data_IF_415104130034
#
_entry.id   IF_415104130034
#
_cell.length_a   1.000
_cell.length_b   1.000
_cell.length_c   1.000
_cell.angle_alpha   90.00
_cell.angle_beta   90.00
_cell.angle_gamma   90.00
#
_symmetry.space_group_name_H-M   'P 1'
#
loop_
_entity.id
_entity.type
_entity.pdbx_description
1 polymer ?
#
# COMPACT_ATOMS: atom_id res chain seq x y z
N UNK A 1 11.58 21.65 -37.59
CA UNK A 1 12.01 21.91 -36.77
C UNK A 1 13.02 20.32 -36.83
N UNK A 2 14.56 20.85 -35.97
CA UNK A 2 15.17 19.49 -35.33
C UNK A 2 14.95 19.58 -33.63
N UNK A 3 14.16 20.00 -32.70
CA UNK A 3 13.74 19.75 -32.00
C UNK A 3 12.49 19.14 -31.31
N UNK A 4 12.42 17.67 -31.06
CA UNK A 4 11.12 17.26 -29.81
C UNK A 4 11.07 18.11 -28.63
N UNK A 5 9.79 18.22 -27.75
CA UNK A 5 9.59 19.01 -27.08
C UNK A 5 8.82 17.73 -26.45
N UNK A 6 9.15 17.46 -25.35
CA UNK A 6 8.12 16.84 -24.32
C UNK A 6 7.72 17.66 -22.85
N UNK A 7 6.26 16.85 -23.22
CA UNK A 7 5.81 17.80 -21.52
C UNK A 7 5.13 16.08 -20.78
N UNK A 8 5.38 16.46 -19.52
CA UNK A 8 4.83 15.61 -18.02
C UNK A 8 3.59 15.79 -18.02
N UNK A 9 2.62 15.17 -17.93
CA UNK A 9 1.48 15.37 -17.58
C UNK A 9 1.16 14.39 -16.23
N UNK A 10 1.48 15.28 -15.59
CA UNK A 10 1.64 14.09 -13.83
C UNK A 10 0.16 14.02 -13.21
N UNK A 11 -0.46 15.37 -13.30
CA UNK A 11 -1.80 15.23 -13.52
C UNK A 11 -2.57 15.47 -14.50
N UNK A 12 -3.86 15.28 -14.85
CA UNK A 12 -4.47 16.04 -16.10
C UNK A 12 -5.70 16.94 -15.75
N UNK A 13 -5.60 17.63 -14.25
CA UNK A 13 -6.19 18.33 -13.81
C UNK A 13 -7.60 18.11 -13.33
N UNK A 14 -7.82 16.37 -13.69
CA UNK A 14 -8.92 15.06 -13.23
C UNK A 14 -8.49 14.60 -12.03
N UNK A 15 -9.17 14.23 -11.39
CA UNK A 15 -9.05 13.00 -10.59
C UNK A 15 -9.14 11.66 -11.51
N UNK A 16 -8.09 10.09 -10.82
CA UNK A 16 -8.36 9.11 -11.58
C UNK A 16 -10.10 8.58 -11.15
N UNK A 17 -10.70 9.40 -10.69
CA UNK A 17 -12.20 8.95 -11.03
C UNK A 17 -12.90 8.98 -12.40
N UNK A 18 -14.08 7.93 -12.90
CA UNK A 18 -13.96 7.24 -13.89
C UNK A 18 -15.18 8.30 -14.52
N UNK A 19 -15.38 9.40 -14.30
CA UNK A 19 -15.62 10.98 -15.23
C UNK A 19 -14.77 11.08 -14.67
N UNK A 20 -13.97 11.85 -15.62
CA UNK A 20 -12.88 13.38 -15.61
C UNK A 20 -13.66 14.38 -15.05
N UNK A 21 -13.32 14.71 -13.87
CA UNK A 21 -13.80 15.84 -12.97
C UNK A 21 -12.77 16.71 -12.71
N UNK A 22 -12.64 17.99 -12.73
CA UNK A 22 -11.72 18.57 -12.55
C UNK A 22 -11.05 18.27 -11.10
N UNK A 23 -10.17 18.48 -10.37
CA UNK A 23 -9.76 18.53 -8.85
C UNK A 23 -10.37 19.87 -9.17
N UNK A 24 -10.69 19.83 -7.40
CA UNK A 24 -11.36 21.56 -7.34
C UNK A 24 -10.46 22.72 -7.81
N UNK A 25 -11.01 23.64 -8.72
CA UNK A 25 -10.44 24.55 -9.65
C UNK A 25 -10.75 24.64 -11.11
N UNK A 26 -11.24 23.96 -11.56
CA UNK A 26 -11.13 24.52 -13.49
C UNK A 26 -12.65 24.18 -13.51
N UNK A 27 -13.07 25.55 -13.77
CA UNK A 27 -14.41 25.70 -14.59
C UNK A 27 -15.75 25.01 -13.82
N UNK A 28 -16.45 25.85 -13.11
CA UNK A 28 -17.82 25.78 -12.49
C UNK A 28 -18.42 26.57 -13.49
N UNK A 29 -19.07 26.38 -14.40
CA UNK A 29 -20.08 26.98 -15.38
C UNK A 29 -18.94 28.26 -16.50
N UNK A 30 -19.52 29.35 -16.88
CA UNK A 30 -19.11 30.34 -17.79
C UNK A 30 -18.11 31.07 -17.38
N UNK A 31 -17.80 31.34 -15.50
CA UNK A 31 -17.17 32.16 -15.11
C UNK A 31 -16.35 31.18 -14.35
N UNK A 32 -14.83 31.85 -14.48
CA UNK A 32 -13.19 31.30 -13.77
C UNK A 32 -13.47 31.32 -12.27
N UNK A 33 -13.73 30.36 -11.28
CA UNK A 33 -13.31 30.64 -9.94
C UNK A 33 -12.29 31.30 -9.60
N UNK A 34 -12.45 32.56 -9.23
CA UNK A 34 -11.21 33.72 -8.91
C UNK A 34 -10.45 33.28 -7.76
N UNK A 35 -10.72 32.12 -6.97
CA UNK A 35 -10.26 32.30 -5.50
C UNK A 35 -9.56 30.89 -5.39
N UNK A 36 -8.91 29.86 -6.24
CA UNK A 36 -8.38 28.94 -5.92
C UNK A 36 -7.83 28.91 -7.55
N UNK A 37 -6.32 28.53 -7.41
CA UNK A 37 -5.49 28.37 -8.29
C UNK A 37 -5.74 27.21 -9.38
N UNK A 38 -5.32 27.15 -11.12
CA UNK A 38 -5.67 25.73 -11.82
C UNK A 38 -4.80 24.87 -11.53
N UNK A 39 -6.17 23.89 -11.11
CA UNK A 39 -5.80 22.20 -10.54
C UNK A 39 -4.98 21.58 -11.86
N UNK A 40 -3.95 20.80 -11.10
CA UNK A 40 -3.33 20.20 -12.71
C UNK A 40 -2.28 20.51 -13.38
N UNK A 41 -1.51 19.66 -14.14
CA UNK A 41 -0.89 20.26 -15.00
C UNK A 41 -1.01 20.62 -16.41
N UNK A 42 -2.65 19.84 -17.19
CA UNK A 42 -2.67 19.73 -18.48
C UNK A 42 -3.30 21.61 -18.76
N UNK A 43 -4.27 22.83 -17.87
CA UNK A 43 -3.68 23.97 -18.42
C UNK A 43 -2.29 24.36 -18.74
N UNK A 44 -1.46 23.97 -17.50
CA UNK A 44 -0.25 24.69 -17.96
C UNK A 44 0.73 24.01 -19.02
N UNK A 45 0.15 22.49 -19.67
CA UNK A 45 1.01 22.01 -20.50
C UNK A 45 0.01 22.79 -21.88
N UNK A 46 -1.24 23.41 -21.91
CA UNK A 46 -1.51 23.86 -23.14
C UNK A 46 -0.91 25.54 -23.22
N UNK A 47 -0.77 26.28 -22.28
CA UNK A 47 0.53 27.01 -22.17
C UNK A 47 1.59 27.06 -23.05
N UNK A 48 2.02 26.24 -21.85
CA UNK A 48 3.45 26.42 -22.44
C UNK A 48 3.59 25.61 -24.06
N UNK A 49 2.68 24.89 -24.20
CA UNK A 49 2.31 24.35 -26.00
C UNK A 49 2.33 25.24 -26.73
N UNK A 50 1.34 26.46 -26.27
CA UNK A 50 1.28 27.77 -27.41
C UNK A 50 2.19 28.73 -27.51
N UNK A 51 3.39 28.48 -26.13
CA UNK A 51 4.56 29.50 -26.32
C UNK A 51 5.88 28.65 -26.75
N UNK A 52 5.83 27.28 -26.94
CA UNK A 52 6.50 26.96 -27.48
C UNK A 52 6.39 26.92 -29.04
N UNK A 53 5.06 26.99 -29.58
CA UNK A 53 4.81 27.53 -30.78
C UNK A 53 5.14 28.21 -31.39
N UNK A 54 4.84 29.47 -30.74
CA UNK A 54 5.26 30.90 -30.71
C UNK A 54 6.74 31.08 -30.99
N UNK A 55 8.36 30.38 -29.81
CA UNK A 55 9.13 30.25 -30.00
C UNK A 55 10.15 29.75 -30.88
N UNK A 56 8.86 28.86 -31.90
CA UNK A 56 9.67 28.06 -33.10
C UNK A 56 9.25 28.86 -34.39
N UNK A 57 8.19 29.41 -33.97
CA UNK A 57 7.74 30.45 -35.48
C UNK A 57 8.70 31.96 -35.58
N UNK A 58 9.09 32.20 -34.06
CA UNK A 58 9.87 34.03 -34.12
C UNK A 58 11.03 33.49 -34.11
N UNK A 59 11.67 31.63 -33.83
CA UNK A 59 13.10 31.28 -33.82
C UNK A 59 13.49 31.40 -31.94
N UNK A 60 13.34 31.92 -31.38
CA UNK A 60 13.13 31.99 -30.00
C UNK A 60 13.61 30.78 -29.45
N UNK A 61 14.13 29.86 -29.70
CA UNK A 61 13.70 28.77 -29.06
C UNK A 61 14.76 28.82 -27.80
N UNK A 62 15.93 28.92 -27.42
CA UNK A 62 16.60 29.09 -26.54
C UNK A 62 16.06 29.88 -25.11
N UNK A 63 15.01 30.96 -25.75
CA UNK A 63 14.57 32.21 -24.65
C UNK A 63 13.79 31.21 -24.15
N UNK A 64 12.72 30.28 -25.06
CA UNK A 64 11.92 29.48 -24.41
C UNK A 64 12.28 28.01 -23.35
N UNK A 65 13.61 27.59 -23.72
CA UNK A 65 14.55 26.88 -22.51
C UNK A 65 14.71 27.15 -21.64
N UNK A 66 15.47 28.68 -21.58
CA UNK A 66 15.39 29.11 -20.54
C UNK A 66 14.70 29.49 -19.45
N UNK A 67 13.31 30.00 -19.82
CA UNK A 67 12.15 29.86 -19.28
C UNK A 67 12.24 28.66 -18.73
N UNK A 68 11.82 27.14 -18.84
CA UNK A 68 11.25 26.01 -19.08
C UNK A 68 12.32 25.13 -18.04
N UNK A 69 13.74 25.30 -18.33
CA UNK A 69 14.60 24.28 -18.19
C UNK A 69 14.74 23.96 -16.39
N UNK A 70 13.82 24.90 -15.67
CA UNK A 70 13.66 24.54 -13.96
C UNK A 70 12.09 23.63 -13.20
N UNK A 71 11.38 23.69 -14.89
CA UNK A 71 9.85 22.93 -14.29
C UNK A 71 10.38 21.49 -14.69
N UNK A 72 9.81 20.82 -12.83
CA UNK A 72 10.02 19.43 -13.86
C UNK A 72 8.88 18.67 -14.17
N UNK A 73 8.65 19.42 -15.35
CA UNK A 73 7.40 19.11 -16.59
C UNK A 73 7.36 19.05 -17.86
N UNK A 74 8.85 19.71 -18.60
CA UNK A 74 8.93 20.13 -19.87
C UNK A 74 10.39 19.70 -20.22
N UNK A 75 10.36 19.01 -21.29
CA UNK A 75 11.54 18.29 -21.69
C UNK A 75 11.86 18.76 -23.20
N UNK A 76 13.20 19.12 -23.68
CA UNK A 76 13.71 19.66 -25.46
C UNK A 76 14.87 18.63 -25.31
N UNK A 77 14.45 17.50 -26.57
CA UNK A 77 15.61 17.13 -27.34
C UNK A 77 16.00 16.87 -28.70
N UNK A 78 17.07 16.42 -29.06
CA UNK A 78 17.29 16.71 -30.32
C UNK A 78 16.60 15.66 -30.93
N UNK A 79 16.50 15.68 -32.60
CA UNK A 79 16.07 14.36 -33.20
C UNK A 79 16.91 13.81 -33.44
N UNK A 80 18.29 14.35 -33.47
CA UNK A 80 19.81 13.24 -33.75
C UNK A 80 19.99 12.96 -32.71
N UNK A 81 19.52 13.02 -31.46
CA UNK A 81 19.66 12.57 -29.69
C UNK A 81 18.48 11.43 -30.12
N UNK A 82 17.69 11.58 -30.33
CA UNK A 82 16.91 10.52 -30.42
C UNK A 82 16.86 9.50 -31.24
N UNK A 83 17.70 9.76 -32.79
CA UNK A 83 17.92 8.59 -33.35
C UNK A 83 18.93 7.93 -32.94
N UNK A 84 20.16 8.10 -32.01
CA UNK A 84 21.04 7.48 -31.13
C UNK A 84 20.46 6.68 -29.87
N UNK A 85 19.45 6.37 -29.46
CA UNK A 85 18.52 5.80 -28.91
C UNK A 85 17.50 4.80 -29.35
N UNK A 86 17.45 4.70 -30.47
CA UNK A 86 16.30 3.91 -31.37
C UNK A 86 14.86 4.24 -31.23
N UNK A 87 14.46 5.28 -31.36
CA UNK A 87 13.37 6.13 -31.38
C UNK A 87 12.97 5.95 -30.30
N UNK A 88 13.53 5.82 -28.96
CA UNK A 88 12.85 5.99 -27.85
C UNK A 88 12.21 7.12 -27.44
N UNK A 89 10.99 7.36 -27.20
CA UNK A 89 10.13 8.28 -26.86
C UNK A 89 9.87 8.95 -25.72
N UNK A 90 10.44 8.26 -24.66
CA UNK A 90 10.57 8.63 -23.16
C UNK A 90 10.60 10.01 -22.63
N UNK A 91 10.44 10.68 -22.25
CA UNK A 91 10.70 12.11 -22.08
C UNK A 91 12.18 11.83 -20.74
N UNK A 92 12.15 10.53 -19.20
CA UNK A 92 12.67 10.85 -19.10
C UNK A 92 14.11 10.26 -18.89
N UNK A 93 14.35 9.72 -20.66
CA UNK A 93 15.92 9.87 -21.28
C UNK A 93 16.48 10.83 -21.47
N UNK A 94 15.89 11.95 -21.73
CA UNK A 94 15.84 13.41 -22.15
C UNK A 94 16.38 14.04 -21.20
N UNK A 95 15.18 14.12 -20.10
CA UNK A 95 15.56 14.94 -18.93
C UNK A 95 17.39 15.63 -18.36
N UNK A 96 17.28 16.57 -18.97
CA UNK A 96 18.97 17.20 -18.50
C UNK A 96 18.19 18.28 -17.19
N UNK A 97 18.89 17.79 -16.10
CA UNK A 97 18.14 18.10 -14.67
C UNK A 97 19.53 19.15 -13.85
N UNK A 98 19.16 20.47 -14.83
CA UNK A 98 20.89 21.27 -14.42
C UNK A 98 20.27 21.53 -12.52
N UNK A 99 20.93 20.16 -11.93
CA UNK A 99 20.81 20.81 -10.36
C UNK A 99 21.22 21.70 -10.15
N UNK A 100 21.09 22.55 -9.30
CA UNK A 100 22.02 23.86 -8.44
C UNK A 100 22.80 22.76 -7.93
N UNK A 101 24.04 23.68 -7.39
CA UNK A 101 25.13 23.27 -6.74
C UNK A 101 24.72 22.19 -5.91
N UNK A 102 24.98 20.70 -6.54
CA UNK A 102 24.38 19.85 -5.75
C UNK A 102 25.29 19.06 -4.47
N UNK A 103 24.58 19.02 -3.51
CA UNK A 103 25.17 18.69 -1.90
C UNK A 103 26.16 18.01 -1.70
N UNK A 104 25.89 16.93 -2.47
CA UNK A 104 27.10 16.06 -2.67
C UNK A 104 27.00 15.27 -4.24
N UNK A 105 28.34 14.47 -4.09
CA UNK A 105 28.96 13.90 -5.39
C UNK A 105 27.28 12.82 -6.09
N UNK A 106 27.04 12.38 -7.00
CA UNK A 106 26.32 11.21 -7.51
C UNK A 106 27.26 10.45 -8.46
N UNK A 107 26.93 9.43 -7.77
CA UNK A 107 27.96 8.33 -8.30
C UNK A 107 26.72 7.05 -8.46
N UNK A 108 27.00 6.02 -9.55
CA UNK A 108 26.62 4.90 -10.25
C UNK A 108 26.31 4.56 -8.35
N UNK A 109 25.93 3.36 -8.76
CA UNK A 109 25.53 2.26 -7.57
C UNK A 109 26.84 1.44 -7.95
N UNK A 110 27.27 1.26 -9.33
CA UNK A 110 28.31 0.12 -9.44
C UNK A 110 29.65 0.52 -9.40
N UNK A 111 29.74 1.53 -9.27
CA UNK A 111 30.97 2.65 -8.77
C UNK A 111 31.61 2.60 -6.95
N UNK A 112 30.45 2.03 -6.36
CA UNK A 112 30.81 1.62 -4.84
C UNK A 112 29.77 0.26 -4.76
N UNK A 113 29.57 -0.55 -5.37
CA UNK A 113 29.07 -1.90 -4.94
C UNK A 113 28.99 -2.40 -6.14
N UNK A 114 29.44 -3.70 -6.07
CA UNK A 114 29.17 -5.01 -7.62
C UNK A 114 28.64 -6.19 -6.84
N UNK A 115 28.01 -6.63 -8.32
CA UNK A 115 27.27 -7.59 -8.12
C UNK A 115 27.69 -9.29 -7.93
N UNK A 116 27.54 -9.84 -7.28
CA UNK A 116 27.80 -10.88 -6.30
C UNK A 116 26.75 -12.16 -7.02
N UNK A 117 27.30 -13.59 -7.85
CA UNK A 117 26.76 -14.43 -7.84
C UNK A 117 27.52 -15.36 -7.44
N UNK A 118 27.53 -15.69 -6.14
CA UNK A 118 28.17 -17.17 -5.77
C UNK A 118 26.68 -18.33 -5.88
N UNK A 119 26.88 -19.17 -5.85
CA UNK A 119 26.22 -20.50 -6.29
C UNK A 119 26.15 -20.99 -4.29
N UNK A 120 24.80 -21.24 -4.45
CA UNK A 120 23.82 -21.36 -3.20
C UNK A 120 24.55 -23.20 -3.44
N UNK A 121 24.19 -23.88 -1.68
CA UNK A 121 24.43 -24.89 -1.86
C UNK A 121 22.76 -25.83 -1.48
N UNK A 122 22.59 -26.59 -2.19
CA UNK A 122 21.19 -27.17 -2.31
C UNK A 122 20.54 -27.94 -0.83
N UNK A 123 19.49 -27.72 -0.34
CA UNK A 123 19.13 -28.31 0.84
C UNK A 123 19.53 -27.60 2.19
N UNK A 124 20.07 -26.35 1.97
CA UNK A 124 20.33 -25.79 3.32
C UNK A 124 19.44 -24.53 4.15
N UNK A 125 19.43 -24.80 5.40
CA UNK A 125 18.34 -23.94 5.86
C UNK A 125 19.61 -22.98 6.75
N UNK A 126 18.25 -21.82 7.08
CA UNK A 126 17.32 -21.06 6.17
C UNK A 126 17.88 -20.82 4.99
N UNK A 127 16.87 -20.61 3.66
CA UNK A 127 16.41 -20.16 2.79
C UNK A 127 15.65 -19.23 2.87
N UNK A 128 16.07 -18.16 1.83
CA UNK A 128 15.39 -17.08 1.61
C UNK A 128 14.61 -16.84 0.33
N UNK A 129 12.89 -16.46 -0.16
CA UNK A 129 12.76 -16.55 -1.03
C UNK A 129 12.03 -14.76 -0.92
N UNK A 130 11.93 -14.09 -2.62
CA UNK A 130 11.41 -13.06 -2.52
C UNK A 130 9.80 -12.52 -1.49
N UNK A 131 9.21 -13.53 -1.38
CA UNK A 131 8.04 -13.18 -0.54
C UNK A 131 8.62 -13.42 1.11
N UNK A 132 9.29 -13.56 1.35
CA UNK A 132 9.86 -13.46 3.22
C UNK A 132 10.33 -12.29 3.57
N UNK A 133 10.41 -11.64 2.43
CA UNK A 133 10.90 -10.01 2.50
C UNK A 133 10.08 -9.27 2.94
N UNK A 134 9.22 -8.94 4.41
CA UNK A 134 8.66 -8.30 4.27
C UNK A 134 8.80 -6.16 4.68
N UNK A 135 7.87 -6.06 3.80
CA UNK A 135 7.58 -4.71 3.05
C UNK A 135 7.84 -3.62 3.50
N UNK A 136 7.21 -4.02 5.01
CA UNK A 136 7.57 -2.57 6.22
C UNK A 136 8.59 -2.63 6.91
N UNK A 137 9.18 -3.63 7.54
CA UNK A 137 10.73 -4.08 8.56
C UNK A 137 11.82 -3.57 7.35
N UNK A 138 11.80 -4.15 6.35
CA UNK A 138 12.53 -4.48 5.51
C UNK A 138 13.58 -5.71 5.80
N UNK A 139 12.68 -6.81 6.78
CA UNK A 139 13.59 -7.68 7.23
C UNK A 139 13.75 -8.89 6.30
N UNK A 140 13.94 -10.09 6.59
CA UNK A 140 13.67 -11.34 6.13
C UNK A 140 13.20 -12.39 7.03
N UNK A 141 12.03 -13.27 6.85
CA UNK A 141 12.03 -14.08 8.05
C UNK A 141 12.50 -15.20 7.69
N UNK A 142 13.32 -16.01 8.69
CA UNK A 142 13.63 -17.36 8.63
C UNK A 142 12.40 -18.77 8.34
N UNK A 143 12.25 -19.34 7.41
CA UNK A 143 11.10 -20.31 7.30
C UNK A 143 12.11 -21.59 7.06
N UNK A 144 11.63 -22.88 7.67
CA UNK A 144 12.05 -24.00 7.85
C UNK A 144 11.78 -24.38 6.52
N UNK A 145 12.06 -23.32 5.24
CA UNK A 145 12.48 -24.35 4.10
C UNK A 145 13.68 -24.47 3.49
N UNK A 146 14.05 -25.93 2.43
CA UNK A 146 15.27 -26.02 2.17
C UNK A 146 15.57 -24.67 0.97
N UNK A 147 16.55 -24.89 0.90
CA UNK A 147 17.16 -24.21 -0.02
C UNK A 147 16.79 -24.77 -1.69
N UNK A 148 16.47 -24.27 -2.68
CA UNK A 148 16.06 -25.16 -4.10
C UNK A 148 17.37 -24.99 -4.96
N UNK A 149 17.79 -26.21 -5.65
CA UNK A 149 19.23 -26.58 -6.65
C UNK A 149 19.77 -24.98 -7.63
N UNK A 150 19.02 -24.11 -7.23
CA UNK A 150 19.20 -22.84 -8.22
C UNK A 150 19.85 -21.58 -7.17
N UNK A 151 19.69 -21.74 -5.88
CA UNK A 151 19.93 -20.77 -5.04
C UNK A 151 21.55 -19.82 -5.18
N UNK A 152 21.19 -18.79 -4.46
CA UNK A 152 22.72 -18.34 -4.34
C UNK A 152 23.38 -18.12 -2.97
N UNK A 153 24.30 -17.44 -2.85
CA UNK A 153 24.80 -17.50 -1.36
C UNK A 153 24.88 -15.68 -1.06
N UNK A 154 24.06 -14.90 -0.23
CA UNK A 154 24.45 -14.18 0.29
C UNK A 154 25.27 -13.89 1.58
N UNK A 155 26.55 -13.04 1.62
CA UNK A 155 27.13 -12.80 3.00
C UNK A 155 26.50 -11.75 3.52
N UNK A 156 27.30 -11.84 5.12
CA UNK A 156 27.13 -10.35 5.87
C UNK A 156 27.44 -9.34 5.19
N UNK A 157 26.22 -8.23 5.08
CA UNK A 157 26.73 -6.95 4.70
C UNK A 157 26.06 -6.78 3.72
N UNK A 158 25.79 -7.48 2.76
CA UNK A 158 25.27 -7.48 0.97
C UNK A 158 23.66 -7.19 1.31
N UNK A 159 23.42 -6.67 0.64
CA UNK A 159 22.01 -6.23 0.07
C UNK A 159 21.69 -6.91 -0.95
N UNK A 160 20.12 -7.69 -0.67
CA UNK A 160 19.46 -8.11 -1.49
C UNK A 160 17.99 -7.71 -1.62
N UNK A 161 18.37 -7.93 -3.74
CA UNK A 161 17.05 -6.76 -4.23
C UNK A 161 17.01 -7.44 -5.00
N UNK A 162 15.28 -7.63 -4.60
CA UNK A 162 14.31 -8.37 -6.06
C UNK A 162 14.41 -8.19 -7.06
N UNK A 163 14.77 -8.53 -8.06
CA UNK A 163 14.59 -8.73 -9.53
C UNK A 163 13.23 -9.05 -10.18
N UNK A 164 12.83 -9.67 -9.31
CA UNK A 164 11.14 -10.16 -9.99
C UNK A 164 10.06 -8.81 -9.10
N UNK A 165 9.28 -8.86 -10.21
CA UNK A 165 8.10 -7.40 -9.29
C UNK A 165 9.08 -6.54 -8.47
N UNK A 166 9.95 -6.29 -9.29
CA UNK A 166 10.61 -4.79 -8.61
C UNK A 166 10.25 -3.75 -7.82
N UNK A 167 8.83 -3.32 -8.43
CA UNK A 167 7.89 -2.13 -7.59
C UNK A 167 7.59 -2.98 -6.54
N UNK A 168 7.45 -4.03 -6.11
CA UNK A 168 6.92 -4.37 -4.37
C UNK A 168 8.22 -3.82 -3.29
N UNK A 169 8.93 -3.44 -3.86
CA UNK A 169 10.22 -3.01 -3.24
C UNK A 169 10.90 -4.19 -2.06
N UNK A 170 10.71 -5.47 -2.49
CA UNK A 170 11.58 -6.41 -1.49
C UNK A 170 12.94 -6.16 -1.45
N UNK A 171 13.34 -5.58 -0.72
CA UNK A 171 14.89 -4.40 -0.31
C UNK A 171 15.50 -5.09 0.59
N UNK A 172 16.14 -6.02 1.19
CA UNK A 172 16.82 -6.46 2.37
C UNK A 172 18.48 -6.53 2.63
N UNK A 173 18.76 -5.94 4.31
CA UNK A 173 20.06 -5.87 4.48
C UNK A 173 20.56 -7.06 5.20
N UNK A 174 21.94 -7.98 4.60
CA UNK A 174 21.86 -9.18 5.41
C UNK A 174 22.43 -8.62 6.79
N UNK A 175 22.55 -8.71 8.21
CA UNK A 175 22.93 -8.62 9.44
C UNK A 175 24.08 -9.67 9.98
N UNK A 176 23.89 -10.74 9.78
CA UNK A 176 24.44 -11.43 10.44
C UNK A 176 25.54 -12.78 9.97
N UNK A 177 24.60 -13.64 9.39
CA UNK A 177 26.10 -14.58 8.49
C UNK A 177 25.81 -14.92 7.09
N UNK A 178 26.22 -15.61 6.52
CA UNK A 178 25.97 -16.01 4.95
C UNK A 178 24.57 -17.00 5.17
N UNK A 179 24.15 -16.41 3.76
CA UNK A 179 22.60 -17.25 4.12
C UNK A 179 21.80 -17.71 2.25
N UNK A 180 21.46 -18.72 2.12
CA UNK A 180 21.23 -19.12 0.50
C UNK A 180 19.35 -18.50 0.61
N UNK A 181 19.93 -17.99 -0.61
CA UNK A 181 18.68 -16.65 -0.85
C UNK A 181 18.34 -17.21 -2.86
N UNK A 182 16.80 -16.74 -2.94
CA UNK A 182 16.51 -17.31 -4.16
C UNK A 182 17.09 -16.56 -5.28
N UNK A 183 17.57 -17.51 -6.41
CA UNK A 183 17.64 -16.50 -7.60
C UNK A 183 16.91 -15.40 -8.39
N UNK A 184 15.75 -15.30 -7.68
CA UNK A 184 14.75 -13.72 -7.86
C UNK A 184 15.67 -12.57 -6.83
N UNK A 185 17.02 -13.00 -6.53
CA UNK A 185 17.67 -11.68 -5.75
C UNK A 185 18.96 -11.23 -6.66
N UNK A 186 19.27 -9.89 -6.69
CA UNK A 186 20.71 -9.07 -7.26
C UNK A 186 20.90 -9.11 -6.09
N UNK A 187 22.01 -9.49 -5.79
CA UNK A 187 23.11 -9.37 -4.19
C UNK A 187 24.10 -8.28 -4.27
N UNK A 188 24.17 -6.84 -3.77
CA UNK A 188 25.59 -6.22 -3.86
C UNK A 188 26.11 -6.65 -3.20
N UNK A 189 27.49 -6.47 -3.08
CA UNK A 189 28.68 -6.66 -1.97
C UNK A 189 28.94 -4.88 -2.32
N UNK A 190 29.03 -4.47 -1.40
CA UNK A 190 29.46 -3.03 -1.18
C UNK A 190 30.83 -2.72 -0.96
N UNK A 191 31.56 -1.90 -1.91
CA UNK A 191 32.95 -0.85 -1.59
C UNK A 191 32.98 -0.19 -0.31
N UNK A 192 33.29 -0.83 0.89
CA UNK A 192 33.25 -0.60 2.02
C UNK A 192 34.01 0.77 2.29
N UNK A 193 35.03 0.88 1.66
CA UNK A 193 36.16 2.16 1.54
C UNK A 193 35.22 3.03 0.76
N UNK A 194 34.11 3.10 0.18
CA UNK A 194 33.76 4.13 -0.49
C UNK A 194 32.09 4.40 0.02
N UNK A 195 31.72 3.29 0.37
CA UNK A 195 30.32 3.54 0.92
C UNK A 195 30.02 2.52 2.29
N UNK A 196 29.25 3.20 3.72
CA UNK A 196 28.36 2.30 4.43
C UNK A 196 27.53 1.13 3.59
N UNK A 197 27.54 -0.12 3.56
CA UNK A 197 26.21 -1.19 2.99
C UNK A 197 25.08 -0.72 3.63
N UNK A 198 24.84 0.01 4.70
CA UNK A 198 23.32 -0.08 5.79
C UNK A 198 23.20 1.34 4.63
N UNK A 199 23.81 2.44 4.52
CA UNK A 199 23.47 3.63 4.04
C UNK A 199 23.02 3.14 2.78
N UNK A 200 23.74 2.76 1.45
CA UNK A 200 23.29 2.30 0.18
C UNK A 200 21.42 1.27 0.19
N UNK A 201 22.09 0.52 1.36
CA UNK A 201 20.59 0.02 1.74
C UNK A 201 19.16 0.67 2.42
N UNK A 202 19.70 1.86 2.99
CA UNK A 202 18.04 2.74 2.78
C UNK A 202 17.84 3.80 2.12
N UNK A 203 19.03 4.45 1.32
CA UNK A 203 18.68 4.77 -0.17
C UNK A 203 18.20 3.92 -0.97
N UNK A 204 18.21 2.69 -1.20
CA UNK A 204 17.38 2.12 -2.42
C UNK A 204 16.16 1.27 -1.51
N UNK A 205 16.06 0.81 -0.51
CA UNK A 205 14.65 0.54 0.26
C UNK A 205 13.98 1.48 0.51
N UNK A 206 13.60 2.88 0.69
CA UNK A 206 12.87 3.90 1.18
C UNK A 206 13.11 4.84 0.21
N UNK A 207 13.82 4.89 -1.37
CA UNK A 207 13.53 5.68 -2.44
C UNK A 207 12.12 5.18 -3.34
N UNK A 208 11.28 6.03 -3.53
CA UNK A 208 10.47 5.19 -4.33
C UNK A 208 10.63 5.54 -5.66
N UNK A 209 11.83 7.03 -5.92
CA UNK A 209 11.99 7.24 -7.63
C UNK A 209 12.87 6.02 -7.92
N UNK A 210 13.70 5.20 -6.75
CA UNK A 210 14.86 4.29 -7.48
C UNK A 210 13.56 3.12 -7.67
N UNK A 211 12.26 2.92 -7.11
CA UNK A 211 11.34 1.91 -7.30
C UNK A 211 10.29 2.39 -8.67
N UNK A 212 10.45 3.08 -9.02
CA UNK A 212 9.57 3.69 -10.27
C UNK A 212 10.43 2.97 -11.23
N UNK A 213 12.09 3.56 -10.94
CA UNK A 213 12.63 3.61 -11.85
C UNK A 213 12.92 1.98 -12.81
N UNK A 214 12.91 1.12 -11.67
CA UNK A 214 13.22 -0.07 -11.66
C UNK A 214 11.84 -0.99 -12.37
N UNK A 215 10.48 -0.53 -12.15
CA UNK A 215 9.61 -0.84 -12.54
C UNK A 215 9.18 -0.11 -14.44
N UNK A 216 9.75 1.00 -14.70
CA UNK A 216 9.85 1.54 -16.21
C UNK A 216 10.78 0.57 -16.43
N UNK A 217 11.75 -0.01 -16.41
CA UNK A 217 13.08 -0.54 -16.57
C UNK A 217 12.85 -2.33 -16.74
N UNK A 218 11.50 -2.64 -16.54
CA UNK A 218 11.60 -4.20 -16.31
C UNK A 218 10.83 -4.67 -17.48
N UNK A 219 10.70 -5.60 -18.03
CA UNK A 219 10.29 -6.41 -19.24
C UNK A 219 9.44 -7.71 -18.54
N UNK A 220 8.39 -8.13 -19.52
CA UNK A 220 7.27 -8.87 -18.76
C UNK A 220 6.23 -8.81 -18.36
N UNK A 221 4.86 -8.72 -19.16
CA UNK A 221 3.46 -8.24 -18.38
C UNK A 221 3.32 -9.09 -17.39
N UNK A 222 3.25 -10.07 -17.27
CA UNK A 222 2.73 -11.03 -16.03
C UNK A 222 3.26 -11.21 -14.75
N UNK A 223 4.43 -10.80 -14.85
CA UNK A 223 5.54 -10.90 -14.32
C UNK A 223 7.22 -10.28 -14.02
N UNK A 224 6.90 -9.41 -13.77
CA UNK A 224 8.20 -7.99 -14.60
C UNK A 224 8.99 -8.40 -13.97
N UNK A 225 10.52 -8.11 -14.60
CA UNK A 225 11.79 -8.79 -14.35
C UNK A 225 12.61 -7.38 -14.49
N UNK A 226 13.64 -6.98 -13.90
CA UNK A 226 14.79 -6.00 -14.41
C UNK A 226 16.23 -6.47 -13.83
N UNK A 227 16.91 -6.43 -14.79
CA UNK A 227 18.37 -6.58 -15.18
C UNK A 227 19.15 -6.13 -13.98
N UNK A 228 20.14 -6.73 -13.42
CA UNK A 228 21.16 -6.29 -12.60
C UNK A 228 21.29 -4.59 -13.18
N UNK A 229 21.63 -5.03 -14.57
CA UNK A 229 22.27 -3.69 -15.14
C UNK A 229 21.17 -2.54 -14.81
N UNK A 230 20.43 -2.17 -14.63
CA UNK A 230 19.62 -1.12 -14.14
C UNK A 230 19.98 -0.38 -13.00
N UNK A 231 19.75 -2.16 -11.99
CA UNK A 231 20.48 -1.46 -10.05
C UNK A 231 21.91 -0.99 -10.21
N UNK A 232 22.48 -1.39 -11.45
CA UNK A 232 24.28 -1.16 -11.03
C UNK A 232 24.08 0.05 -11.41
N UNK A 233 23.27 0.52 -12.38
CA UNK A 233 23.70 1.96 -13.50
C UNK A 233 22.65 3.10 -12.53
N UNK A 234 21.63 2.56 -11.93
CA UNK A 234 21.34 4.26 -10.62
C UNK A 234 22.09 5.16 -10.28
N UNK A 235 21.91 6.01 -9.99
CA UNK A 235 22.56 6.79 -9.52
C UNK A 235 21.82 7.73 -8.17
N UNK A 236 23.04 7.65 -6.95
CA UNK A 236 22.69 7.80 -6.18
C UNK A 236 23.99 8.94 -5.40
N UNK A 237 23.08 9.92 -4.70
CA UNK A 237 23.81 11.05 -4.24
C UNK A 237 24.76 10.30 -2.81
N UNK A 238 26.12 10.81 -2.97
CA UNK A 238 27.09 10.17 -2.09
C UNK A 238 27.80 10.91 -1.18
N UNK A 239 27.50 10.85 -0.12
CA UNK A 239 28.08 12.25 1.29
C UNK A 239 29.76 11.10 1.65
N UNK A 240 30.40 11.76 2.27
CA UNK A 240 31.55 11.43 3.25
C UNK A 240 31.08 10.49 4.05
N UNK A 241 31.29 9.71 4.39
CA UNK A 241 31.42 8.12 5.20
C UNK A 241 30.95 8.39 6.48
N UNK A 242 31.55 9.68 7.16
CA UNK A 242 31.50 10.20 8.36
C UNK A 242 29.97 10.90 8.60
N UNK A 243 29.79 11.33 7.07
CA UNK A 243 27.96 11.96 7.19
C UNK A 243 27.12 10.56 6.74
N UNK A 244 27.74 9.39 6.24
CA UNK A 244 26.33 8.41 6.08
C UNK A 244 26.43 8.01 7.42
N UNK A 245 27.51 7.81 8.09
CA UNK A 245 27.77 7.11 9.44
C UNK A 245 25.92 7.93 10.41
N UNK A 246 26.50 9.50 10.44
CA UNK A 246 26.05 9.95 11.77
C UNK A 246 24.18 9.98 11.00
N UNK A 247 23.92 9.42 9.16
CA UNK A 247 22.67 9.30 8.75
C UNK A 247 22.19 8.26 9.38
N UNK A 248 22.91 7.62 9.24
CA UNK A 248 22.80 5.48 9.03
C UNK A 248 22.27 5.53 10.98
N UNK A 249 23.34 5.80 11.84
CA UNK A 249 22.13 5.78 13.26
C UNK A 249 21.27 6.73 13.29
N UNK A 250 20.91 7.19 12.74
CA UNK A 250 19.32 8.32 13.47
C UNK A 250 18.50 7.20 12.39
N UNK A 251 18.64 6.68 11.23
CA UNK A 251 17.80 5.39 10.38
C UNK A 251 17.93 4.50 11.20
N UNK A 252 18.58 3.63 11.62
CA UNK A 252 18.80 2.82 12.44
C UNK A 252 17.63 2.47 13.87
N UNK A 253 17.94 4.23 14.35
CA UNK A 253 16.98 4.66 15.24
C UNK A 253 15.37 3.89 15.21
N UNK A 254 15.20 5.09 13.52
CA UNK A 254 13.66 4.77 13.19
C UNK A 254 13.26 3.77 12.87
N UNK A 255 14.41 2.67 12.26
CA UNK A 255 13.91 1.51 11.84
C UNK A 255 13.53 0.69 13.00
N UNK A 256 14.20 0.63 14.23
CA UNK A 256 14.30 -0.12 15.27
C UNK A 256 13.09 0.10 16.00
N UNK A 257 12.30 1.48 16.10
CA UNK A 257 10.96 1.84 16.47
C UNK A 257 9.75 1.39 14.80
N UNK A 258 10.16 0.68 13.84
CA UNK A 258 9.22 -0.08 13.00
C UNK A 258 9.60 -1.46 13.72
N UNK A 259 10.70 -1.91 13.62
CA UNK A 259 10.18 -3.44 14.27
C UNK A 259 10.24 -3.20 15.28
N UNK A 260 10.27 -2.90 16.50
CA UNK A 260 9.58 -2.71 17.86
C UNK A 260 7.96 -3.15 18.03
N UNK A 261 7.51 -1.82 17.33
CA UNK A 261 6.22 -2.06 16.99
C UNK A 261 5.25 -3.04 16.27
N UNK A 262 6.42 -3.81 15.32
CA UNK A 262 5.71 -4.22 14.78
C UNK A 262 5.40 -5.72 15.24
N UNK A 263 6.78 -5.87 16.03
CA UNK A 263 6.64 -7.11 16.94
C UNK A 263 5.47 -6.60 17.90
N UNK A 264 5.33 -5.91 18.78
CA UNK A 264 4.30 -5.69 20.02
C UNK A 264 2.79 -5.65 19.25
N UNK A 265 2.88 -5.27 17.54
CA UNK A 265 1.61 -5.60 16.97
C UNK A 265 0.95 -6.97 16.92
N UNK A 266 2.30 -7.80 16.81
CA UNK A 266 1.97 -8.99 16.39
C UNK A 266 1.80 -10.17 18.05
N UNK A 267 2.30 -9.67 19.35
CA UNK A 267 2.06 -9.68 20.44
C UNK A 267 1.14 -9.56 20.52
N UNK A 268 0.47 -8.07 20.45
CA UNK A 268 -0.98 -7.80 21.07
C UNK A 268 -2.36 -8.50 20.06
N UNK A 269 -1.58 -9.34 19.05
CA UNK A 269 -2.82 -10.23 18.08
C UNK A 269 -2.83 -11.39 18.44
N UNK A 270 -1.94 -11.64 18.58
CA UNK A 270 -1.50 -12.97 18.65
C UNK A 270 -2.00 -13.60 20.39
N UNK A 271 -2.29 -12.69 21.45
CA UNK A 271 -2.80 -12.33 22.36
C UNK A 271 -4.47 -12.86 22.28
N UNK A 272 -4.90 -12.27 21.32
CA UNK A 272 -6.08 -11.90 20.57
C UNK A 272 -7.07 -10.64 21.41
N UNK A 273 -7.95 -10.95 21.45
CA UNK A 273 -9.37 -10.76 22.96
C UNK A 273 -9.40 -11.46 23.75
N UNK A 274 -8.70 -11.75 25.01
CA UNK A 274 -9.39 -12.53 25.88
C UNK A 274 -10.55 -13.12 26.18
N UNK A 275 -11.34 -14.30 25.16
CA UNK A 275 -12.41 -14.55 25.07
C UNK A 275 -13.15 -14.74 26.48
N UNK A 276 -12.43 -15.06 27.64
CA UNK A 276 -12.79 -14.93 28.95
C UNK A 276 -13.76 -13.81 29.44
N UNK A 277 -13.58 -12.44 28.78
CA UNK A 277 -14.50 -11.71 28.90
C UNK A 277 -16.21 -12.21 28.23
N UNK A 278 -16.43 -13.14 27.39
CA UNK A 278 -17.60 -13.66 27.23
C UNK A 278 -18.08 -14.50 28.31
N UNK A 279 -16.93 -15.35 29.03
CA UNK A 279 -17.24 -16.50 29.93
C UNK A 279 -17.81 -15.95 31.33
N UNK A 280 -18.55 -17.05 31.48
CA UNK A 280 -19.18 -16.57 33.38
C UNK A 280 -20.57 -17.71 33.12
N UNK A 281 -21.45 -16.85 34.29
CA UNK A 281 -22.91 -17.32 34.40
C UNK A 281 -23.61 -15.81 33.80
N UNK A 282 -23.95 -16.25 32.58
CA UNK A 282 -24.67 -15.48 31.94
C UNK A 282 -25.47 -15.36 30.82
N UNK A 283 -26.92 -14.83 30.57
CA UNK A 283 -27.78 -15.67 30.12
C UNK A 283 -27.19 -15.49 28.63
N UNK A 284 -28.01 -16.95 27.67
CA UNK A 284 -27.50 -16.55 26.62
C UNK A 284 -29.29 -16.87 25.74
N UNK A 285 -28.98 -15.87 24.82
CA UNK A 285 -29.87 -15.59 23.82
C UNK A 285 -29.24 -15.73 22.04
N UNK A 286 -30.97 -16.02 21.53
CA UNK A 286 -30.31 -16.43 20.24
C UNK A 286 -30.34 -14.95 20.00
N UNK A 287 -29.44 -14.99 18.50
CA UNK A 287 -29.25 -13.66 17.86
C UNK A 287 -30.46 -12.79 17.23
N UNK A 288 -31.00 -14.01 16.71
CA UNK A 288 -33.00 -13.57 16.02
C UNK A 288 -33.48 -13.03 17.47
N UNK A 289 -33.75 -12.99 18.55
CA UNK A 289 -33.98 -12.39 19.38
C UNK A 289 -33.70 -11.01 20.00
N UNK A 290 -32.78 -10.86 19.42
CA UNK A 290 -32.45 -9.35 19.86
C UNK A 290 -32.72 -8.46 18.16
N UNK A 291 -32.60 -9.51 17.07
CA UNK A 291 -32.61 -8.54 15.49
C UNK A 291 -34.08 -7.99 15.38
N UNK A 292 -34.46 -6.76 15.20
CA UNK A 292 -35.51 -6.23 14.59
C UNK A 292 -35.83 -5.89 13.59
N UNK A 293 -34.28 -6.41 12.42
CA UNK A 293 -34.62 -6.23 11.02
C UNK A 293 -32.56 -7.00 10.46
N UNK A 294 -33.48 -7.42 9.12
CA UNK A 294 -32.50 -8.20 8.46
C UNK A 294 -32.98 -8.36 6.96
N UNK A 295 -31.62 -8.24 6.04
CA UNK A 295 -31.39 -8.33 4.97
C UNK A 295 -30.48 -8.85 3.87
N UNK A 296 -30.97 -9.34 2.93
CA UNK A 296 -29.55 -10.20 2.11
C UNK A 296 -29.07 -9.12 1.03
N UNK A 297 -28.13 -8.92 0.88
CA UNK A 297 -27.06 -7.70 -0.36
C UNK A 297 -27.61 -7.96 -1.29
N UNK A 298 -27.23 -7.18 -2.66
CA UNK A 298 -27.48 -7.39 -3.88
C UNK A 298 -26.38 -8.52 -4.49
N UNK A 299 -27.32 -9.42 -5.52
CA UNK A 299 -26.99 -10.43 -6.28
C UNK A 299 -25.89 -10.09 -7.39
N UNK A 300 -26.37 -8.74 -8.12
CA UNK A 300 -25.72 -7.99 -9.26
C UNK A 300 -24.43 -7.98 -9.10
N UNK A 301 -23.78 -7.89 -10.29
CA UNK A 301 -22.39 -7.92 -10.80
C UNK A 301 -22.11 -6.20 -10.34
N UNK A 302 -21.06 -6.01 -9.78
CA UNK A 302 -20.46 -4.64 -9.51
C UNK A 302 -19.56 -4.70 -10.84
N UNK A 303 -19.96 -4.42 -11.73
CA UNK A 303 -19.92 -3.99 -13.59
C UNK A 303 -19.31 -2.22 -13.39
N UNK A 304 -19.83 -1.01 -11.87
CA UNK A 304 -19.45 0.00 -11.86
C UNK A 304 -18.20 0.76 -11.94
N UNK A 305 -18.63 1.95 -12.28
CA UNK A 305 -17.08 2.94 -12.35
C UNK A 305 -16.88 3.50 -11.24
N UNK A 306 -16.38 3.90 -10.62
CA UNK A 306 -15.69 4.73 -9.41
C UNK A 306 -16.70 6.17 -9.27
N UNK A 307 -17.29 6.83 -10.02
CA UNK A 307 -18.74 7.31 -10.02
C UNK A 307 -19.88 6.97 -9.44
N UNK A 308 -20.06 5.57 -9.77
CA UNK A 308 -21.45 4.99 -9.35
C UNK A 308 -21.25 4.69 -8.17
N UNK A 309 -22.57 3.71 -6.99
CA UNK A 309 -21.96 3.82 -5.62
C UNK A 309 -21.32 2.63 -5.52
N UNK A 310 -20.85 3.16 -4.70
CA UNK A 310 -19.98 1.90 -3.69
C UNK A 310 -20.81 0.90 -3.04
N UNK A 311 -20.47 -0.57 -3.80
CA UNK A 311 -20.96 -1.59 -2.96
C UNK A 311 -19.51 -2.47 -1.88
N UNK A 312 -19.88 -2.32 -0.86
CA UNK A 312 -19.75 -3.33 0.17
C UNK A 312 -19.01 -4.54 -0.35
N UNK A 313 -18.37 -5.60 -0.10
CA UNK A 313 -18.53 -7.10 -0.40
C UNK A 313 -17.64 -7.61 0.79
N UNK A 314 -17.06 -8.80 0.62
CA UNK A 314 -16.72 -9.81 1.43
C UNK A 314 -15.09 -9.27 1.88
N UNK A 315 -14.67 -8.50 0.80
CA UNK A 315 -13.26 -8.30 1.03
C UNK A 315 -13.21 -6.88 1.88
N UNK A 316 -14.30 -6.40 2.05
CA UNK A 316 -14.64 -4.42 3.12
C UNK A 316 -14.78 -4.79 4.09
N UNK A 317 -14.75 -6.39 4.92
CA UNK A 317 -15.28 -6.64 6.10
C UNK A 317 -13.95 -7.25 6.85
N UNK A 318 -13.57 -6.47 7.86
CA UNK A 318 -12.43 -6.88 9.04
C UNK A 318 -12.89 -7.80 10.27
N UNK A 319 -11.73 -8.28 10.64
CA UNK A 319 -12.07 -9.03 12.15
C UNK A 319 -12.38 -8.43 13.10
N UNK A 320 -11.88 -7.09 13.21
CA UNK A 320 -11.82 -5.82 13.77
C UNK A 320 -13.25 -5.09 13.89
N UNK A 321 -14.23 -5.66 12.99
CA UNK A 321 -15.69 -4.59 12.92
C UNK A 321 -15.33 -3.41 12.38
N UNK A 322 -14.23 -3.23 11.82
CA UNK A 322 -14.22 -2.22 10.63
C UNK A 322 -14.27 -2.22 9.02
N UNK A 323 -14.89 -1.02 8.55
CA UNK A 323 -14.86 -1.56 7.05
C UNK A 323 -13.73 -0.93 6.37
N UNK A 324 -12.83 -1.73 5.53
CA UNK A 324 -11.93 -1.30 4.93
C UNK A 324 -12.01 -0.74 3.31
N UNK A 325 -11.55 0.11 3.04
CA UNK A 325 -11.96 1.04 1.84
C UNK A 325 -10.81 0.78 0.58
N UNK A 326 -10.05 -0.02 1.43
CA UNK A 326 -8.53 0.12 0.26
C UNK A 326 -9.14 -0.91 -1.51
N UNK A 327 -10.10 -1.27 -1.36
CA UNK A 327 -10.22 -2.22 -2.34
C UNK A 327 -12.01 -2.02 -2.77
N UNK A 328 -12.35 -1.25 -2.73
CA UNK A 328 -13.49 -0.47 -3.42
C UNK A 328 -13.89 -0.76 -4.94
N UNK A 329 -15.46 -1.45 -5.15
CA UNK A 329 -16.00 -1.43 -6.48
C UNK A 329 -17.37 -0.90 -6.44
N UNK A 330 -17.58 -0.68 -7.53
CA UNK A 330 -19.29 0.47 -7.66
C UNK A 330 -20.49 -0.32 -8.94
N UNK A 331 -21.26 0.02 -8.42
CA UNK A 331 -22.57 -0.86 -9.01
C UNK A 331 -23.46 0.55 -9.64
N UNK A 332 -23.87 0.51 -10.88
CA UNK A 332 -25.25 1.10 -11.19
C UNK A 332 -26.58 0.24 -10.73
N UNK A 333 -26.81 1.15 -10.09
CA UNK A 333 -28.63 1.08 -9.69
C UNK A 333 -29.84 2.36 -9.70
N UNK A 334 -30.90 1.70 -10.33
CA UNK A 334 -31.95 2.39 -10.41
C UNK A 334 -32.40 3.18 -8.81
N UNK A 335 -33.17 3.95 -8.66
CA UNK A 335 -33.39 5.05 -7.29
C UNK A 335 -33.98 4.06 -6.27
N UNK A 336 -34.69 2.37 -6.85
CA UNK A 336 -35.27 2.03 -5.95
C UNK A 336 -34.70 0.82 -5.72
N UNK A 337 -33.71 0.67 -5.89
CA UNK A 337 -32.46 -0.37 -5.62
C UNK A 337 -31.87 0.16 -5.03
N UNK A 338 -31.28 1.46 -4.57
CA UNK A 338 -30.44 2.64 -4.21
C UNK A 338 -31.17 2.57 -2.79
N UNK A 339 -32.40 2.67 -3.08
CA UNK A 339 -33.53 3.26 -1.60
C UNK A 339 -33.56 2.06 -1.05
N UNK A 340 -33.41 0.66 -1.27
CA UNK A 340 -34.02 -0.75 -0.78
C UNK A 340 -32.49 -1.36 -0.23
N UNK A 341 -31.34 -0.70 -1.12
CA UNK A 341 -30.26 -1.52 -0.76
C UNK A 341 -28.57 -0.32 0.11
N UNK A 342 -29.37 0.93 0.30
CA UNK A 342 -29.16 1.81 0.92
C UNK A 342 -28.23 1.58 2.31
N UNK A 343 -27.18 1.70 2.60
CA UNK A 343 -26.89 1.57 4.37
C UNK A 343 -26.86 2.51 4.91
N UNK A 344 -27.23 2.50 6.13
CA UNK A 344 -28.21 3.53 7.05
C UNK A 344 -26.43 3.20 8.20
N UNK A 345 -26.20 4.39 9.02
CA UNK A 345 -25.45 3.88 10.39
C UNK A 345 -26.30 3.40 10.87
N UNK A 346 -25.18 2.68 11.75
CA UNK A 346 -25.55 1.47 12.80
C UNK A 346 -26.12 0.12 11.88
N UNK A 347 -25.77 0.00 10.42
CA UNK A 347 -26.26 -1.18 9.84
C UNK A 347 -25.10 -2.41 10.50
N UNK A 348 -25.25 -3.63 10.78
CA UNK A 348 -24.53 -4.68 11.03
C UNK A 348 -24.35 -5.34 9.63
N UNK A 349 -23.41 -5.50 9.32
CA UNK A 349 -22.95 -6.48 8.26
C UNK A 349 -22.59 -7.33 8.70
N UNK A 350 -22.81 -9.06 8.47
CA UNK A 350 -22.02 -9.88 8.21
C UNK A 350 -21.94 -10.72 7.33
N UNK A 351 -20.52 -11.10 7.20
CA UNK A 351 -19.72 -11.59 5.76
C UNK A 351 -20.34 -13.19 5.92
N UNK A 352 -21.81 -13.54 5.39
CA UNK A 352 -22.21 -15.19 5.12
C UNK A 352 -21.42 -16.32 4.01
N UNK A 353 -20.52 -15.41 3.27
CA UNK A 353 -19.82 -16.19 2.38
C UNK A 353 -18.35 -16.26 2.36
N UNK A 354 -17.65 -16.78 2.54
CA UNK A 354 -15.95 -16.76 2.09
C UNK A 354 -15.09 -18.30 2.32
N UNK A 355 -14.70 -18.18 2.26
CA UNK A 355 -13.07 -19.04 2.82
C UNK A 355 -13.77 -19.95 4.56
N UNK A 356 -13.13 -20.74 4.50
CA UNK A 356 -13.74 -21.28 6.04
C UNK A 356 -12.62 -20.61 6.95
N UNK A 357 -11.77 -20.76 6.36
CA UNK A 357 -11.16 -19.20 8.01
C UNK A 357 -11.60 -18.44 7.69
N UNK A 358 -12.36 -17.57 7.00
CA UNK A 358 -12.86 -16.00 6.91
C UNK A 358 -14.15 -15.93 6.49
N UNK A 359 -15.17 -16.77 7.17
CA UNK A 359 -16.91 -16.88 7.10
C UNK A 359 -16.90 -15.78 8.27
N UNK A 360 -18.03 -15.31 8.54
CA UNK A 360 -18.77 -14.89 9.97
C UNK A 360 -17.53 -13.57 10.17
N UNK A 361 -16.90 -12.63 9.36
CA UNK A 361 -16.73 -11.76 9.32
C UNK A 361 -17.81 -10.46 9.86
N UNK A 362 -17.63 -9.73 11.02
CA UNK A 362 -18.50 -8.82 11.08
C UNK A 362 -18.19 -7.43 11.09
N UNK A 363 -18.96 -6.11 10.51
CA UNK A 363 -18.51 -4.73 11.15
C UNK A 363 -19.58 -4.22 11.13
N UNK A 364 -19.43 -2.83 11.97
CA UNK A 364 -20.57 -1.86 12.13
C UNK A 364 -20.31 -0.96 11.21
N UNK A 365 -21.90 -0.18 10.09
CA UNK A 365 -21.54 0.54 9.68
C UNK A 365 -21.26 1.87 9.92
N UNK A 366 -20.56 2.94 9.59
CA UNK A 366 -20.37 4.16 10.57
C UNK A 366 -19.81 5.27 9.25
N UNK A 367 -19.48 5.01 8.25
CA UNK A 367 -19.20 5.75 7.21
C UNK A 367 -20.41 6.85 6.81
N UNK A 368 -19.52 8.09 6.18
CA UNK A 368 -20.56 8.80 5.64
C UNK A 368 -20.30 8.67 4.40
N UNK A 369 -21.51 9.19 3.55
CA UNK A 369 -21.65 9.15 2.11
C UNK A 369 -23.02 7.97 1.92
N UNK A 370 -23.21 7.60 0.46
CA UNK A 370 -23.52 6.12 0.33
C UNK A 370 -23.15 5.05 -0.38
N UNK A 371 -23.39 4.19 0.29
CA UNK A 371 -23.00 2.84 0.20
C UNK A 371 -23.64 1.93 0.25
N UNK A 372 -23.74 0.79 -0.70
CA UNK A 372 -24.66 -0.80 -0.70
C UNK A 372 -23.82 -1.55 -0.46
N UNK A 373 -24.51 -2.57 -0.40
CA UNK A 373 -23.97 -4.01 0.10
C UNK A 373 -24.17 -5.30 -0.77
N UNK A 374 -23.26 -6.07 -1.10
CA UNK A 374 -23.00 -7.27 -1.61
C UNK A 374 -24.12 -8.45 -1.00
N UNK A 375 -24.48 -9.37 -2.16
CA UNK A 375 -24.98 -10.89 -1.48
C UNK A 375 -24.40 -11.27 -0.86
N UNK A 376 -22.75 -11.27 -0.55
CA UNK A 376 -22.11 -12.26 0.39
C UNK A 376 -22.40 -11.51 1.72
N UNK A 377 -23.28 -10.21 2.01
CA UNK A 377 -23.55 -9.67 2.85
C UNK A 377 -24.69 -10.04 3.31
N UNK A 378 -24.90 -10.32 4.93
CA UNK A 378 -26.61 -10.43 5.68
C UNK A 378 -26.52 -8.50 6.30
N UNK A 379 -27.04 -7.55 5.82
CA UNK A 379 -27.45 -6.23 6.84
C UNK A 379 -28.73 -7.25 7.61
N UNK A 380 -28.22 -6.71 8.96
CA UNK A 380 -29.19 -6.71 10.32
C UNK A 380 -28.84 -5.71 11.18
N UNK A 381 -30.07 -5.67 11.71
CA UNK A 381 -30.09 -4.15 12.77
C UNK A 381 -30.91 -4.59 14.40
N UNK A 382 -30.48 -4.17 15.32
CA UNK A 382 -30.37 -5.29 16.74
C UNK A 382 -31.30 -4.32 17.92
N UNK A 383 -32.11 -4.66 18.56
CA UNK A 383 -32.71 -3.90 19.63
C UNK A 383 -32.14 -3.28 20.62
N UNK A 384 -31.76 -2.05 20.47
CA UNK A 384 -30.46 -1.17 21.36
C UNK A 384 -30.99 -0.64 22.53
N UNK A 385 -32.37 -1.03 22.87
CA UNK A 385 -32.78 -1.43 24.61
C UNK A 385 -32.00 -2.56 25.04
N UNK A 386 -31.67 -3.87 24.16
CA UNK A 386 -31.24 -4.80 25.03
C UNK A 386 -29.52 -5.27 24.84
N UNK A 387 -29.66 -4.60 23.68
CA UNK A 387 -28.04 -4.54 23.47
C UNK A 387 -26.95 -4.04 22.74
N UNK A 388 -25.83 -3.67 22.69
CA UNK A 388 -25.13 -2.42 22.16
C UNK A 388 -24.95 -3.29 20.67
N UNK A 389 -24.88 -2.72 19.53
CA UNK A 389 -24.57 -2.88 17.80
C UNK A 389 -22.91 -3.27 17.98
N UNK A 390 -22.24 -2.46 19.00
CA UNK A 390 -20.58 -2.93 18.75
C UNK A 390 -20.44 -4.22 19.69
N UNK A 391 -21.41 -4.62 20.81
CA UNK A 391 -20.88 -5.30 21.23
C UNK A 391 -21.15 -6.69 20.42
N UNK A 392 -22.35 -6.72 20.01
CA UNK A 392 -22.83 -7.68 18.77
C UNK A 392 -21.45 -8.15 18.15
N UNK A 393 -20.79 -6.69 17.24
CA UNK A 393 -19.81 -7.07 16.56
C UNK A 393 -18.11 -7.48 17.06
N UNK A 394 -18.20 -6.94 18.38
CA UNK A 394 -17.10 -7.39 18.62
C UNK A 394 -17.53 -8.82 19.34
N UNK A 395 -18.62 -9.35 19.77
CA UNK A 395 -18.44 -11.39 19.83
C UNK A 395 -18.57 -11.75 18.68
N UNK A 396 -19.27 -11.14 17.66
CA UNK A 396 -19.08 -12.28 16.54
C UNK A 396 -17.97 -12.39 15.56
N UNK A 397 -16.54 -11.70 16.25
CA UNK A 397 -15.08 -11.36 15.84
C UNK A 397 -14.45 -12.14 16.73
N UNK A 398 -14.85 -13.01 18.22
CA UNK A 398 -14.05 -13.59 19.26
C UNK A 398 -13.79 -14.80 18.25
N UNK A 399 -12.48 -15.58 19.19
CA UNK A 399 -12.28 -16.27 18.67
C UNK A 399 -13.32 -17.80 18.74
N UNK A 400 -13.72 -17.73 19.94
CA UNK A 400 -15.04 -18.60 20.12
C UNK A 400 -16.04 -18.82 19.34
N UNK A 401 -16.42 -17.42 18.29
CA UNK A 401 -17.85 -17.45 17.70
C UNK A 401 -17.25 -18.31 16.19
N UNK A 402 -15.79 -17.71 15.95
CA UNK A 402 -15.07 -18.21 14.41
C UNK A 402 -14.61 -19.99 15.05
N UNK A 403 -14.21 -20.26 15.71
CA UNK A 403 -14.44 -21.70 15.84
C UNK A 403 -15.80 -22.46 16.07
N UNK A 404 -16.82 -21.80 16.08
CA UNK A 404 -17.76 -21.95 16.73
C UNK A 404 -18.67 -22.24 15.26
N UNK A 405 -18.62 -21.19 14.41
CA UNK A 405 -18.99 -20.74 12.48
C UNK A 405 -17.69 -21.82 11.83
N UNK A 406 -16.81 -22.30 12.31
CA UNK A 406 -15.57 -23.07 11.46
C UNK A 406 -16.28 -24.43 11.53
N UNK A 407 -16.88 -25.08 12.70
CA UNK A 407 -17.22 -26.39 13.65
C UNK A 407 -18.58 -26.46 12.51
N UNK A 408 -19.63 -25.54 12.32
CA UNK A 408 -20.20 -25.69 11.42
C UNK A 408 -20.78 -25.81 9.95
N UNK A 409 -19.29 -25.26 9.73
CA UNK A 409 -18.74 -25.66 8.49
C UNK A 409 -19.42 -26.75 7.71
N UNK A 410 -20.37 -27.04 7.26
CA UNK A 410 -20.51 -28.26 6.31
C UNK A 410 -19.01 -28.51 5.00
N UNK A 411 -18.27 -29.36 5.20
CA UNK A 411 -17.34 -29.67 4.02
C UNK A 411 -17.77 -30.00 2.97
N UNK A 412 -18.47 -28.87 1.71
CA UNK A 412 -18.73 -29.19 0.39
C UNK A 412 -18.14 -27.91 -0.04
N UNK A 413 -16.86 -28.67 -0.53
CA UNK A 413 -16.54 -27.63 -2.01
C UNK A 413 -15.83 -26.29 -1.10
N UNK A 414 -14.81 -25.92 -0.37
CA UNK A 414 -13.57 -24.97 -0.58
C UNK A 414 -14.31 -23.49 0.48
N UNK A 415 -15.61 -23.03 0.07
CA UNK A 415 -16.34 -22.36 0.56
C UNK A 415 -17.33 -22.30 1.26
N UNK A 416 -17.48 -21.67 2.74
CA UNK A 416 -18.20 -21.82 3.78
C UNK A 416 -19.46 -20.72 3.75
N UNK A 417 -20.56 -21.32 3.68
CA UNK A 417 -21.89 -20.40 3.64
C UNK A 417 -22.80 -20.10 5.22
N UNK A 418 -23.35 -19.15 5.17
CA UNK A 418 -24.23 -19.24 6.64
C UNK A 418 -25.19 -18.13 6.11
N UNK A 419 -26.22 -18.99 6.12
CA UNK A 419 -27.81 -18.67 5.98
C UNK A 419 -28.80 -17.50 7.03
N UNK A 420 -29.15 -16.60 6.73
CA UNK A 420 -29.97 -15.94 7.81
C UNK A 420 -30.54 -16.85 9.00
N UNK A 421 -31.08 -17.67 8.49
CA UNK A 421 -31.85 -18.44 9.87
C UNK A 421 -30.73 -19.35 10.68
N UNK A 422 -29.41 -20.00 10.21
CA UNK A 422 -28.06 -19.90 10.93
C UNK A 422 -27.52 -18.85 11.46
N UNK A 423 -27.59 -17.43 10.90
CA UNK A 423 -27.13 -16.51 11.90
C UNK A 423 -28.01 -16.19 12.85
N UNK A 424 -29.19 -16.87 12.96
CA UNK A 424 -30.14 -15.80 13.65
C UNK A 424 -30.13 -16.95 14.98
N UNK A 425 -29.73 -18.19 14.81
CA UNK A 425 -29.41 -19.24 15.91
C UNK A 425 -28.33 -19.26 16.63
N UNK A 426 -27.27 -18.23 16.50
CA UNK A 426 -25.92 -18.11 16.59
C UNK A 426 -26.51 -17.59 18.33
N UNK A 427 -26.05 -18.19 19.38
CA UNK A 427 -25.80 -17.99 20.94
C UNK A 427 -25.32 -16.99 20.77
N UNK A 428 -26.13 -15.62 21.65
CA UNK A 428 -24.94 -14.18 22.15
C UNK A 428 -25.30 -14.57 24.07
N UNK A 429 -23.76 -14.15 24.41
CA UNK A 429 -24.44 -13.57 26.22
C UNK A 429 -24.85 -12.26 26.02
N UNK A 430 -25.67 -12.22 26.81
CA UNK A 430 -26.56 -11.02 27.14
C UNK A 430 -26.80 -10.17 28.08
N UNK A 431 -25.34 -9.66 28.63
CA UNK A 431 -25.37 -9.13 30.36
C UNK A 431 -25.84 -8.10 30.21
N UNK A 432 -26.17 -7.53 31.30
CA UNK A 432 -26.88 -6.15 31.39
C UNK A 432 -26.05 -4.87 30.59
N UNK A 433 -26.91 -3.99 30.46
CA UNK A 433 -26.26 -2.98 29.32
C UNK A 433 -24.89 -2.24 30.20
N UNK A 434 -24.83 -1.84 31.25
CA UNK A 434 -23.83 -1.64 32.01
C UNK A 434 -22.29 -2.44 32.06
N UNK A 435 -22.45 -3.73 32.05
CA UNK A 435 -21.84 -4.64 31.84
C UNK A 435 -21.23 -4.55 30.41
N UNK A 436 -21.79 -4.55 29.20
CA UNK A 436 -21.51 -4.12 27.74
C UNK A 436 -20.46 -3.20 27.77
N UNK A 437 -21.27 -1.95 28.24
CA UNK A 437 -20.40 -0.99 28.25
C UNK A 437 -19.77 -1.18 28.93
N UNK A 438 -18.88 -1.44 30.20
CA UNK A 438 -17.76 -1.89 30.74
C UNK A 438 -17.14 -2.84 29.74
N UNK A 439 -17.00 -3.78 29.13
CA UNK A 439 -16.35 -4.92 27.78
C UNK A 439 -16.46 -3.44 26.55
N UNK A 440 -16.94 -3.20 26.75
CA UNK A 440 -16.85 -2.33 24.73
C UNK A 440 -15.88 -0.98 25.42
N UNK A 441 -15.76 -0.60 26.18
CA UNK A 441 -14.47 0.47 26.84
C UNK A 441 -13.18 -0.14 26.99
N UNK A 442 -13.42 -1.20 27.38
CA UNK A 442 -12.09 -1.83 27.24
C UNK A 442 -11.78 -2.62 26.16
N UNK A 443 -12.63 -3.25 25.28
CA UNK A 443 -11.82 -3.55 24.23
C UNK A 443 -11.69 -2.42 23.01
N UNK A 444 -12.37 -1.13 23.31
CA UNK A 444 -11.87 0.10 22.67
C UNK A 444 -10.46 0.36 22.64
N UNK A 445 -9.84 0.34 24.31
CA UNK A 445 -8.98 1.16 24.80
C UNK A 445 -8.07 -0.10 24.38
N UNK A 446 -7.76 -1.42 24.08
CA UNK A 446 -6.80 -2.27 23.55
C UNK A 446 -7.04 -1.90 21.72
N UNK A 447 -8.08 -1.89 21.12
CA UNK A 447 -8.02 -1.62 19.63
C UNK A 447 -7.33 -0.05 19.24
N UNK A 448 -7.77 1.02 19.81
CA UNK A 448 -7.05 2.73 20.10
C UNK A 448 -5.26 2.13 20.53
N UNK A 449 -5.15 1.11 21.37
CA UNK A 449 -3.43 0.90 21.64
C UNK A 449 -3.01 0.25 20.15
N UNK A 450 -3.79 -0.82 19.40
CA UNK A 450 -3.59 -1.20 17.89
C UNK A 450 -3.03 0.26 16.76
N UNK A 451 -3.86 0.85 16.79
CA UNK A 451 -4.20 1.95 15.79
C UNK A 451 -2.81 2.82 16.72
N UNK A 452 -2.50 3.60 17.40
CA UNK A 452 -1.26 4.06 17.99
C UNK A 452 -0.21 3.02 17.37
N UNK A 453 -0.04 1.87 17.65
CA UNK A 453 0.93 1.30 17.27
C UNK A 453 1.37 1.61 15.96
N UNK A 454 0.09 1.02 15.12
CA UNK A 454 0.13 1.13 13.51
C UNK A 454 1.00 2.70 13.37
N UNK A 455 0.51 3.90 13.80
CA UNK A 455 0.31 5.31 13.18
C UNK A 455 2.09 5.63 13.33
N UNK A 456 2.50 4.59 14.66
CA UNK A 456 3.83 4.58 14.77
C UNK A 456 4.87 4.21 14.07
N UNK A 457 4.48 3.23 13.54
CA UNK A 457 5.31 2.76 12.52
C UNK A 457 5.47 3.03 11.34
N UNK A 458 4.29 4.32 10.92
CA UNK A 458 4.13 4.98 9.86
C UNK A 458 4.79 6.07 9.79
N UNK A 459 4.74 6.84 10.66
CA UNK A 459 5.93 8.00 11.49
C UNK A 459 7.11 7.91 11.68
N UNK A 460 7.22 6.23 11.75
CA UNK A 460 8.73 6.58 12.01
C UNK A 460 9.20 6.12 10.24
N UNK A 461 8.47 4.95 9.34
CA UNK A 461 9.07 5.22 8.11
C UNK A 461 8.96 6.65 6.99
N UNK A 462 8.03 7.56 7.77
CA UNK A 462 7.93 8.85 6.94
C UNK A 462 9.10 9.39 7.62
N UNK A 463 9.14 9.35 8.65
CA UNK A 463 11.00 10.17 9.71
C UNK A 463 12.17 9.96 8.71
N UNK A 464 12.25 8.24 8.32
CA UNK A 464 13.43 7.63 7.54
C UNK A 464 13.25 8.35 5.96
N UNK A 465 12.32 8.35 5.48
CA UNK A 465 12.17 8.95 3.96
C UNK A 465 12.50 10.91 4.06
N UNK A 466 11.97 11.35 5.17
CA UNK A 466 12.17 12.65 4.92
C UNK A 466 13.98 12.99 5.79
N UNK A 467 14.07 12.38 6.44
CA UNK A 467 15.84 12.80 6.39
C UNK A 467 16.35 12.10 5.45
N UNK A 468 16.06 11.28 4.15
CA UNK A 468 16.87 10.58 3.29
C UNK A 468 16.69 12.55 2.37
N UNK A 469 15.68 12.53 2.39
CA UNK A 469 15.40 13.83 1.12
C UNK A 469 15.89 14.91 1.60
N UNK A 470 15.80 15.44 2.86
CA UNK A 470 16.47 16.64 3.43
C UNK A 470 17.81 16.71 3.58
N UNK A 471 18.54 15.73 3.71
CA UNK A 471 19.92 15.20 3.85
C UNK A 471 21.09 14.94 3.13
N UNK A 472 19.84 14.46 2.44
CA UNK A 472 20.58 13.57 1.26
C UNK A 472 20.75 13.73 -0.31
N UNK A 473 19.14 13.58 -0.48
CA UNK A 473 18.69 13.83 -1.71
C UNK A 473 18.28 15.47 -2.27
N UNK A 474 18.37 16.59 -1.25
CA UNK A 474 18.30 17.80 -1.82
C UNK A 474 19.48 18.32 -2.05
N UNK A 475 19.12 19.29 -3.37
CA UNK A 475 19.90 20.36 -3.67
C UNK A 475 20.88 21.17 -3.23
N UNK A 476 22.35 21.83 -2.90
CA UNK A 476 21.95 22.72 -1.75
C UNK A 476 21.59 24.01 -1.91
#
# INVERSE_FOLDING_TARGET
TQKVMFFDIQSDGFTLATQRRPINGAFQGENPNIYEPPCGDLPKAVEVFKEWQKALENGNIEEFKEKYVDNKQVWIADIEEIKEKDFNLNPGLYRKVERGKVKWEWVKVKDIASEIKVKGDEGVLPYIEIGDIELDTKNYIYKDKPSLKSCKKAFKNNIIISNVRPTRGAISYIKERSIEVSNGFTILDVDQEKALPKFLFYLLAYNNEFLSYLGESSTGSNYPTVSSFYILNYKVPLPPLEIQQQIVERLDKQQAIIEKAKEMEKTILDAGIDDAIFEGDLDWVELGDLITYSQYGLSSKADGNDEDIPILGMNNITYRGNIDLSSLKFIKLNEEELKKYKLQKGDILFNRTNSKELVGKTSLFNLDGTYVFASYLIRFKVDEKKVYPKYIVYFMNSNFIKDYLQSLCRAIIGQANINLEELKSIKIPLPPLEKQQEILSFLDTQFKTLEHIRKLQENAERTIKLILEKEVFTDG
#
